data_IF_817499914342
#
_entry.id   IF_817499914342
#
_cell.length_a   1.000
_cell.length_b   1.000
_cell.length_c   1.000
_cell.angle_alpha   90.00
_cell.angle_beta   90.00
_cell.angle_gamma   90.00
#
_symmetry.space_group_name_H-M   'P 1'
#
loop_
_entity.id
_entity.type
_entity.pdbx_description
1 polymer ?
#
# COMPACT_ATOMS: atom_id res chain seq x y z
N UNK A 1 -1.87 -14.96 3.24
CA UNK A 1 -1.40 -16.05 2.11
C UNK A 1 0.07 -15.77 1.76
N UNK A 2 0.95 -15.95 1.23
CA UNK A 2 2.30 -15.54 0.67
C UNK A 2 1.82 -16.49 -0.83
N UNK A 3 2.27 -15.46 -1.60
CA UNK A 3 1.94 -15.80 -3.07
C UNK A 3 3.16 -16.71 -3.61
N UNK A 4 4.64 -15.45 -3.09
CA UNK A 4 5.39 -15.76 -3.71
C UNK A 4 6.64 -15.04 -2.65
N UNK A 5 7.66 -16.04 -3.14
CA UNK A 5 9.27 -15.57 -1.64
C UNK A 5 10.38 -15.58 -3.22
N UNK A 6 11.50 -14.25 -2.46
CA UNK A 6 12.68 -13.85 -3.20
C UNK A 6 12.22 -12.53 -3.48
N UNK A 7 12.97 -11.96 -4.16
CA UNK A 7 13.05 -10.71 -5.18
C UNK A 7 14.15 -10.76 -6.30
N UNK A 8 13.94 -10.08 -7.71
CA UNK A 8 15.01 -10.46 -8.41
C UNK A 8 15.29 -8.34 -8.85
N UNK A 9 14.83 -7.55 -8.12
CA UNK A 9 15.10 -6.03 -8.21
C UNK A 9 16.05 -5.91 -8.32
N UNK A 10 17.19 -6.23 -6.85
CA UNK A 10 18.22 -5.87 -6.74
C UNK A 10 18.72 -4.40 -6.27
N UNK A 11 17.45 -3.36 -5.99
CA UNK A 11 17.45 -1.81 -5.24
C UNK A 11 18.72 -2.14 -4.40
N UNK A 12 19.42 -1.07 -4.66
CA UNK A 12 21.23 -1.18 -4.00
C UNK A 12 20.95 -1.32 -2.03
N UNK A 13 19.90 -0.36 -1.89
CA UNK A 13 19.94 -0.32 -0.60
C UNK A 13 19.00 -1.87 0.26
N UNK A 14 18.64 -2.87 -1.00
CA UNK A 14 17.82 -3.80 0.13
C UNK A 14 18.80 -5.47 0.22
N UNK A 15 18.70 -5.88 1.25
CA UNK A 15 19.37 -7.23 1.68
C UNK A 15 18.08 -8.26 1.05
N UNK A 16 16.96 -8.18 0.86
CA UNK A 16 15.87 -9.10 0.53
C UNK A 16 16.48 -10.18 -0.09
N UNK A 17 17.05 -10.02 -2.07
CA UNK A 17 17.47 -10.78 -2.97
C UNK A 17 18.65 -11.89 -2.24
N UNK A 18 19.68 -10.96 -0.91
CA UNK A 18 20.20 -12.12 -0.43
C UNK A 18 19.83 -12.74 0.24
N UNK A 19 18.85 -12.81 1.14
CA UNK A 19 18.51 -13.41 2.37
C UNK A 19 17.11 -14.16 2.17
N UNK A 20 16.32 -13.90 1.20
CA UNK A 20 15.12 -14.60 0.46
C UNK A 20 15.36 -14.97 -0.82
N UNK A 21 16.51 -15.05 -1.63
CA UNK A 21 17.13 -15.18 -2.38
C UNK A 21 15.84 -14.84 -3.94
N UNK A 22 16.04 -15.27 -5.12
CA UNK A 22 15.61 -15.04 -6.34
C UNK A 22 14.33 -15.31 -6.08
N UNK A 23 13.37 -14.35 -7.31
CA UNK A 23 11.67 -14.70 -6.90
C UNK A 23 11.46 -15.94 -7.63
N UNK A 24 10.54 -16.71 -6.84
CA UNK A 24 9.94 -17.76 -6.60
C UNK A 24 8.21 -17.76 -6.55
N UNK A 25 7.11 -17.92 -7.53
CA UNK A 25 5.82 -17.92 -7.83
C UNK A 25 5.62 -19.34 -6.64
N UNK A 26 4.58 -19.00 -6.14
CA UNK A 26 3.66 -20.56 -5.81
C UNK A 26 2.64 -20.69 -6.85
N UNK A 27 2.30 -21.88 -7.26
CA UNK A 27 1.50 -22.10 -8.30
C UNK A 27 0.20 -21.90 -8.33
N UNK A 28 -0.20 -20.52 -9.30
CA UNK A 28 -1.67 -20.36 -9.39
C UNK A 28 -2.81 -21.24 -8.84
N UNK A 29 -3.09 -22.46 -8.82
CA UNK A 29 -3.80 -23.36 -8.78
C UNK A 29 -3.48 -24.01 -7.33
N UNK A 30 -2.60 -24.33 -6.47
CA UNK A 30 -2.68 -23.90 -5.00
C UNK A 30 -3.02 -22.95 -4.23
N UNK A 31 -2.70 -21.80 -4.50
CA UNK A 31 -2.80 -20.22 -4.19
C UNK A 31 -4.64 -19.86 -3.99
N UNK A 32 -5.00 -20.51 -5.20
CA UNK A 32 -6.55 -20.02 -5.03
C UNK A 32 -7.16 -21.30 -4.25
N UNK A 33 -6.79 -22.39 -4.16
CA UNK A 33 -7.25 -23.51 -3.74
C UNK A 33 -7.57 -23.41 -2.03
N UNK A 34 -6.49 -22.70 -1.77
CA UNK A 34 -5.92 -22.20 -0.24
C UNK A 34 -6.93 -20.80 -0.09
N UNK A 35 -6.77 -19.91 -0.86
CA UNK A 35 -7.58 -18.82 -0.81
C UNK A 35 -9.57 -19.27 -0.92
N UNK A 36 -9.90 -20.15 -1.37
CA UNK A 36 -11.31 -20.60 -1.34
C UNK A 36 -11.42 -21.27 -0.18
N UNK A 37 -10.57 -22.23 0.25
CA UNK A 37 -10.41 -22.75 1.72
C UNK A 37 -11.15 -21.66 2.92
N UNK A 38 -10.24 -20.84 2.85
CA UNK A 38 -9.89 -19.80 3.59
C UNK A 38 -11.38 -18.63 3.46
N UNK A 39 -12.07 -18.82 2.76
CA UNK A 39 -13.17 -17.92 2.65
C UNK A 39 -14.63 -18.75 2.83
N UNK A 40 -14.56 -20.40 2.42
CA UNK A 40 -15.48 -21.87 3.07
C UNK A 40 -14.97 -21.69 4.64
N UNK A 41 -14.34 -21.32 5.06
CA UNK A 41 -13.93 -21.41 6.80
C UNK A 41 -14.44 -20.23 7.23
N UNK A 42 -14.65 -18.92 6.51
CA UNK A 42 -15.41 -17.65 7.18
C UNK A 42 -14.64 -16.31 7.44
N UNK A 43 -13.24 -16.70 6.41
CA UNK A 43 -12.45 -16.10 7.09
C UNK A 43 -13.07 -14.14 6.02
N UNK A 44 -12.96 -13.07 6.63
CA UNK A 44 -13.45 -11.98 5.58
C UNK A 44 -12.39 -11.28 5.15
N UNK A 45 -11.12 -11.54 5.45
CA UNK A 45 -9.91 -10.39 5.06
C UNK A 45 -8.75 -11.25 4.53
N UNK A 46 -8.26 -11.66 3.66
CA UNK A 46 -7.67 -12.56 3.14
C UNK A 46 -6.14 -11.38 2.81
N UNK A 47 -4.87 -11.59 3.11
CA UNK A 47 -3.97 -10.63 2.62
C UNK A 47 -2.91 -11.72 1.97
N UNK A 48 -2.58 -11.28 0.44
CA UNK A 48 -1.60 -11.63 -0.31
C UNK A 48 -0.73 -11.69 0.25
N UNK A 49 0.70 -11.80 0.09
CA UNK A 49 2.17 -11.79 0.29
C UNK A 49 3.02 -12.30 -0.44
N UNK A 50 3.93 -11.24 -0.83
CA UNK A 50 5.24 -11.28 -1.42
C UNK A 50 6.39 -10.16 -0.97
N UNK A 51 7.68 -10.76 -1.97
CA UNK A 51 8.47 -9.46 -1.90
C UNK A 51 8.29 -8.04 -2.94
N UNK A 52 8.20 -8.83 -3.72
CA UNK A 52 7.55 -7.67 -4.95
C UNK A 52 6.24 -8.73 -5.69
N UNK A 53 4.54 -9.03 -5.06
CA UNK A 53 3.80 -9.67 -5.76
C UNK A 53 3.13 -8.93 -7.06
N UNK A 54 3.47 -7.95 -7.74
CA UNK A 54 3.21 -7.34 -8.90
C UNK A 54 4.06 -8.41 -9.81
N UNK A 55 5.36 -9.20 -9.83
CA UNK A 55 5.77 -9.63 -10.63
C UNK A 55 5.61 -11.11 -10.28
N UNK A 56 4.26 -11.74 -9.80
CA UNK A 56 3.54 -13.03 -9.45
C UNK A 56 3.66 -13.56 -10.68
N UNK A 57 3.83 -14.94 -10.87
CA UNK A 57 3.37 -15.88 -11.80
C UNK A 57 4.02 -15.57 -13.23
N UNK A 58 5.07 -14.87 -13.71
CA UNK A 58 5.91 -14.69 -14.62
C UNK A 58 6.72 -15.98 -15.13
N UNK A 59 6.66 -16.90 -14.24
CA UNK A 59 7.31 -18.26 -14.82
C UNK A 59 6.04 -19.30 -15.45
N UNK A 60 5.00 -19.08 -15.34
CA UNK A 60 3.52 -19.57 -15.61
C UNK A 60 2.85 -19.05 -16.40
N UNK A 61 3.04 -17.72 -16.84
CA UNK A 61 2.59 -16.73 -18.05
C UNK A 61 1.21 -16.88 -17.49
N UNK A 62 0.80 -16.61 -16.20
CA UNK A 62 -0.47 -16.51 -15.84
C UNK A 62 0.36 -15.28 -13.95
N UNK A 63 0.34 -13.89 -14.76
CA UNK A 63 0.57 -12.68 -14.01
C UNK A 63 -0.08 -12.74 -12.85
N UNK A 64 -0.03 -11.54 -12.15
CA UNK A 64 -0.76 -10.80 -11.03
C UNK A 64 -2.18 -11.07 -11.10
N UNK A 65 -2.82 -9.94 -12.02
CA UNK A 65 -3.45 -9.27 -12.73
C UNK A 65 -4.38 -10.33 -12.56
N UNK A 66 -4.18 -11.54 -13.30
CA UNK A 66 -4.74 -12.67 -13.49
C UNK A 66 -5.07 -13.32 -12.59
N UNK A 67 -4.58 -13.65 -11.65
CA UNK A 67 -4.49 -14.49 -10.36
C UNK A 67 -5.56 -13.48 -9.94
N UNK A 68 -5.48 -11.93 -9.30
CA UNK A 68 -6.56 -11.53 -8.98
C UNK A 68 -7.60 -12.01 -9.21
N UNK A 69 -8.09 -11.58 -10.13
CA UNK A 69 -9.41 -11.80 -11.82
C UNK A 69 -9.95 -13.14 -11.13
N UNK A 70 -9.27 -14.51 -10.73
CA UNK A 70 -9.38 -15.33 -10.69
C UNK A 70 -10.28 -15.59 -8.84
N UNK A 71 -9.15 -14.93 -8.22
CA UNK A 71 -9.71 -14.86 -6.73
C UNK A 71 -11.12 -14.14 -6.27
N UNK A 72 -10.95 -13.07 -7.49
CA UNK A 72 -12.46 -12.53 -7.32
C UNK A 72 -13.63 -12.84 -7.63
N UNK A 73 -13.60 -14.26 -8.49
CA UNK A 73 -14.59 -14.91 -9.12
C UNK A 73 -15.33 -15.93 -7.72
N UNK A 74 -14.54 -16.11 -6.89
CA UNK A 74 -14.96 -17.19 -6.06
C UNK A 74 -15.74 -16.24 -4.79
N UNK A 75 -17.04 -17.24 -4.81
CA UNK A 75 -18.11 -16.74 -4.05
C UNK A 75 -18.16 -16.69 -2.43
N UNK A 76 -18.74 -15.41 -2.17
CA UNK A 76 -18.70 -15.07 -0.68
C UNK A 76 -18.64 -13.80 -0.12
N UNK A 77 -18.09 -13.15 0.54
CA UNK A 77 -18.27 -11.92 1.00
C UNK A 77 -17.11 -11.96 2.18
N UNK A 78 -15.81 -10.95 1.19
CA UNK A 78 -14.84 -11.27 1.74
C UNK A 78 -13.98 -9.94 1.07
N UNK A 79 -13.02 -9.52 1.76
CA UNK A 79 -11.92 -8.35 1.48
C UNK A 79 -10.23 -8.97 0.78
N UNK A 80 -10.42 -8.23 0.11
CA UNK A 80 -8.74 -9.43 -0.60
C UNK A 80 -8.05 -7.82 -1.21
N UNK A 81 -6.85 -7.92 -0.06
CA UNK A 81 -5.97 -7.23 -0.06
C UNK A 81 -4.83 -7.85 -1.09
N UNK A 82 -3.70 -7.02 -0.86
CA UNK A 82 -1.84 -7.26 -1.07
C UNK A 82 -1.69 -6.18 -0.96
N UNK A 83 -0.22 -6.52 -0.45
CA UNK A 83 1.04 -5.15 -0.48
C UNK A 83 2.17 -5.62 -1.10
N UNK A 84 3.27 -4.70 -0.71
CA UNK A 84 4.90 -4.92 -1.62
C UNK A 84 4.68 -5.09 -2.86
N UNK A 85 4.15 -3.93 -3.29
CA UNK A 85 4.13 -3.41 -5.32
C UNK A 85 5.58 -3.19 -4.95
N UNK A 86 5.85 -2.75 -6.73
CA UNK A 86 6.89 -2.10 -7.29
C UNK A 86 6.51 -1.52 -8.51
N UNK A 87 6.51 -0.34 -8.47
CA UNK A 87 6.27 0.27 -9.57
C UNK A 87 6.67 0.16 -11.17
N UNK A 88 7.53 -0.46 -11.33
CA UNK A 88 8.65 -1.06 -12.63
C UNK A 88 7.30 -1.99 -13.00
N UNK A 89 6.32 -3.24 -12.24
CA UNK A 89 6.02 -4.38 -12.58
C UNK A 89 4.44 -3.68 -12.16
N UNK A 90 4.22 -2.52 -11.76
CA UNK A 90 2.34 -2.16 -11.65
C UNK A 90 1.94 -1.68 -13.14
N UNK A 91 1.07 -2.35 -13.90
CA UNK A 91 0.44 -2.42 -15.21
C UNK A 91 -1.18 -1.61 -15.20
N UNK A 92 -1.09 -1.05 -15.96
CA UNK A 92 -2.83 -0.95 -16.27
C UNK A 92 -3.47 -2.05 -16.22
N UNK A 93 -3.44 -3.28 -16.69
CA UNK A 93 -4.29 -4.18 -16.44
C UNK A 93 -4.23 -4.58 -14.68
N UNK A 94 -3.55 -4.37 -14.50
CA UNK A 94 -3.66 -4.27 -12.73
C UNK A 94 -4.47 -3.60 -12.06
N UNK A 95 -4.62 -2.46 -12.38
CA UNK A 95 -5.23 -1.58 -12.12
C UNK A 95 -6.52 -1.50 -12.59
N UNK A 96 -6.77 -1.64 -13.89
CA UNK A 96 -8.24 -1.91 -14.31
C UNK A 96 -8.74 -3.43 -13.51
N UNK A 97 -7.74 -4.75 -12.96
CA UNK A 97 -8.66 -4.90 -12.36
C UNK A 97 -8.51 -5.30 -10.85
N UNK A 98 -8.16 -4.58 -9.88
CA UNK A 98 -8.69 -3.80 -9.02
C UNK A 98 -10.20 -2.60 -9.13
N UNK A 99 -9.85 -2.05 -10.02
CA UNK A 99 -10.83 -1.41 -10.42
C UNK A 99 -12.45 -2.30 -10.59
N UNK A 100 -12.22 -2.96 -11.39
CA UNK A 100 -13.35 -3.63 -11.75
C UNK A 100 -13.79 -5.09 -10.97
N UNK A 101 -13.05 -5.22 -9.75
CA UNK A 101 -12.88 -6.01 -8.98
C UNK A 101 -14.32 -5.92 -7.80
N UNK A 102 -14.89 -7.20 -7.70
CA UNK A 102 -16.22 -6.89 -5.99
C UNK A 102 -15.31 -6.65 -4.56
N UNK A 103 -14.02 -7.87 -5.22
CA UNK A 103 -13.61 -7.79 -3.67
C UNK A 103 -11.97 -7.51 -3.17
N UNK A 104 -11.45 -7.10 -4.35
CA UNK A 104 -10.33 -6.45 -3.93
C UNK A 104 -10.05 -4.87 -3.53
N UNK A 105 -9.60 -4.39 -2.53
CA UNK A 105 -9.76 -3.25 -1.74
C UNK A 105 -8.93 -2.09 -2.62
N UNK A 106 -9.70 -1.12 -2.24
CA UNK A 106 -9.36 0.23 -3.28
C UNK A 106 -8.08 1.01 -2.77
N UNK A 107 -7.07 0.06 -1.97
CA UNK A 107 -5.80 0.40 -1.28
C UNK A 107 -4.64 -0.08 -2.47
N UNK A 108 -3.91 0.94 -2.94
CA UNK A 108 -2.49 0.84 -3.64
C UNK A 108 -1.49 1.02 -3.15
N UNK A 109 -0.85 0.10 -2.21
CA UNK A 109 0.32 0.28 -2.09
C UNK A 109 1.77 0.65 -2.89
N UNK A 110 2.27 1.81 -3.29
CA UNK A 110 3.17 1.76 -4.39
C UNK A 110 4.31 2.44 -3.83
N UNK A 111 5.57 1.88 -3.51
CA UNK A 111 6.22 2.28 -2.85
C UNK A 111 7.41 3.30 -4.14
N UNK A 112 7.72 4.25 -3.97
CA UNK A 112 8.37 5.41 -4.78
C UNK A 112 9.66 5.30 -4.24
N UNK A 113 10.24 5.22 -2.95
CA UNK A 113 11.39 5.59 -2.43
C UNK A 113 11.82 7.05 -2.75
N UNK A 114 11.96 7.41 -3.54
CA UNK A 114 12.23 8.71 -3.68
C UNK A 114 11.85 9.62 -4.75
N UNK A 115 12.05 11.14 -5.40
CA UNK A 115 11.33 11.83 -6.23
C UNK A 115 12.30 12.72 -6.73
N UNK A 116 13.60 11.73 -7.31
CA UNK A 116 14.42 12.57 -8.08
C UNK A 116 14.82 11.18 -8.87
N UNK A 117 15.14 11.49 -10.51
CA UNK A 117 15.00 10.19 -11.19
C UNK A 117 16.78 9.98 -11.20
N UNK A 118 17.65 10.82 -10.97
CA UNK A 118 18.97 10.41 -10.61
C UNK A 118 19.05 9.53 -9.22
N UNK A 119 18.60 9.78 -8.23
CA UNK A 119 18.08 8.94 -7.32
C UNK A 119 17.65 7.22 -6.80
N UNK A 120 16.42 7.72 -7.77
CA UNK A 120 15.94 6.52 -8.46
C UNK A 120 16.91 5.38 -9.52
N UNK A 121 17.19 5.98 -9.96
CA UNK A 121 18.65 5.04 -11.00
C UNK A 121 20.02 4.72 -10.31
N UNK A 122 20.33 5.02 -8.80
CA UNK A 122 21.39 4.87 -8.04
C UNK A 122 20.49 3.76 -7.24
N UNK A 123 19.79 4.12 -7.43
CA UNK A 123 18.42 2.91 -5.79
C UNK A 123 18.47 1.60 -7.22
N UNK A 124 18.79 1.53 -8.59
CA UNK A 124 18.33 0.67 -9.09
C UNK A 124 17.01 0.29 -8.90
N UNK A 125 16.54 1.83 -9.01
CA UNK A 125 14.67 1.02 -9.49
C UNK A 125 13.96 1.03 -10.98
N UNK A 126 14.60 1.35 -11.78
CA UNK A 126 13.90 1.00 -13.28
C UNK A 126 12.70 1.21 -14.03
N UNK A 127 12.49 2.44 -12.82
CA UNK A 127 11.43 3.44 -13.76
C UNK A 127 12.14 4.99 -13.23
N UNK A 128 11.00 6.02 -13.86
CA UNK A 128 11.43 7.34 -13.43
C UNK A 128 10.22 8.14 -12.66
N UNK A 129 9.94 9.24 -12.43
CA UNK A 129 9.12 9.81 -11.95
C UNK A 129 7.79 10.23 -12.92
N UNK A 130 8.11 10.40 -14.12
CA UNK A 130 7.35 10.37 -14.76
C UNK A 130 6.70 9.38 -15.21
N UNK A 131 6.99 8.23 -15.43
CA UNK A 131 5.99 6.63 -15.60
C UNK A 131 5.55 6.63 -13.88
N UNK A 132 5.83 6.77 -12.90
CA UNK A 132 5.38 6.39 -11.57
C UNK A 132 3.74 8.15 -11.67
N UNK A 133 4.07 9.24 -11.95
CA UNK A 133 2.81 9.91 -12.08
C UNK A 133 2.08 9.26 -12.72
N UNK A 134 2.27 8.81 -13.75
CA UNK A 134 1.16 8.33 -14.64
C UNK A 134 0.29 7.17 -14.34
N UNK A 135 1.08 6.24 -13.75
CA UNK A 135 1.12 5.02 -12.57
C UNK A 135 -0.52 5.85 -11.59
N UNK A 136 -0.12 6.53 -11.08
CA UNK A 136 -0.72 7.27 -9.88
C UNK A 136 -2.01 7.75 -10.90
N UNK A 137 -2.10 8.86 -11.81
CA UNK A 137 -3.08 9.55 -12.51
C UNK A 137 -3.95 8.33 -13.06
N UNK A 138 -3.44 7.37 -13.70
CA UNK A 138 -4.36 6.20 -14.41
C UNK A 138 -5.06 5.74 -13.22
N UNK A 139 -4.75 5.18 -12.15
CA UNK A 139 -5.01 4.56 -10.94
C UNK A 139 -6.26 5.09 -10.11
N UNK A 140 -6.05 6.48 -9.87
CA UNK A 140 -6.92 7.93 -9.49
C UNK A 140 -8.07 8.02 -10.49
N UNK A 141 -8.34 7.81 -11.63
CA UNK A 141 -9.22 7.66 -13.04
C UNK A 141 -9.92 6.46 -13.14
N UNK A 142 -9.17 5.72 -12.75
CA UNK A 142 -9.99 4.29 -12.87
C UNK A 142 -10.28 3.41 -11.54
N UNK A 143 -9.92 4.00 -10.20
CA UNK A 143 -10.26 3.42 -8.55
C UNK A 143 -10.76 4.37 -7.97
N UNK A 144 -12.49 4.85 -8.03
CA UNK A 144 -13.20 5.76 -7.44
C UNK A 144 -12.51 6.17 -5.66
N UNK A 145 -11.79 7.15 -5.84
CA UNK A 145 -11.67 7.62 -4.08
C UNK A 145 -10.19 6.62 -3.68
N UNK A 146 -9.24 6.14 -4.85
CA UNK A 146 -8.16 5.22 -4.49
C UNK A 146 -7.53 5.84 -3.32
N UNK A 147 -7.06 4.68 -2.30
CA UNK A 147 -6.29 4.91 -1.21
C UNK A 147 -4.68 4.64 -1.83
N UNK A 148 -4.20 5.31 -1.64
CA UNK A 148 -2.61 5.76 -1.99
C UNK A 148 -1.75 5.45 -0.97
N UNK A 149 -0.93 4.96 -0.84
CA UNK A 149 0.28 4.67 0.29
C UNK A 149 1.48 4.03 -0.68
N UNK A 150 2.88 4.52 0.24
CA UNK A 150 3.91 4.94 -0.43
C UNK A 150 5.25 4.26 0.56
N UNK A 151 6.41 3.97 0.35
CA UNK A 151 7.34 4.27 1.02
C UNK A 151 8.31 4.88 0.78
N UNK A 152 9.11 6.23 1.55
CA UNK A 152 10.04 6.86 1.47
C UNK A 152 11.28 6.66 2.24
N UNK A 153 12.53 6.90 1.23
CA UNK A 153 13.87 6.93 2.13
C UNK A 153 14.45 8.61 1.43
N UNK A 154 14.97 8.87 3.04
CA UNK A 154 15.40 10.20 2.77
C UNK A 154 16.96 9.76 3.28
N UNK A 155 17.95 11.03 2.19
CA UNK A 155 19.18 10.53 2.89
C UNK A 155 20.25 9.36 2.31
N UNK A 156 19.72 8.93 1.01
CA UNK A 156 20.54 7.80 0.37
C UNK A 156 21.46 8.39 -0.03
N UNK A 157 22.60 7.36 0.22
CA UNK A 157 24.06 8.05 0.01
C UNK A 157 24.19 8.78 -1.83
N UNK A 158 24.93 10.08 -1.48
CA UNK A 158 24.94 10.92 -2.85
C UNK A 158 23.80 11.79 -2.87
N UNK A 159 22.27 11.07 -2.29
CA UNK A 159 21.26 12.30 -2.19
C UNK A 159 21.70 13.48 -1.97
N UNK A 160 21.33 14.88 -2.74
CA UNK A 160 21.17 16.26 -2.57
C UNK A 160 20.42 16.55 -1.70
N UNK A 161 20.15 17.85 -1.31
CA UNK A 161 18.76 18.79 -1.02
C UNK A 161 18.20 18.93 -1.55
N UNK A 162 18.44 19.25 -3.55
CA UNK A 162 17.76 19.04 -4.15
C UNK A 162 17.05 18.19 -4.57
N UNK A 163 17.86 16.91 -4.65
CA UNK A 163 17.13 15.78 -4.27
C UNK A 163 15.71 15.39 -3.99
N UNK A 164 16.11 15.70 -2.63
CA UNK A 164 15.03 15.75 -1.60
C UNK A 164 13.88 16.35 -1.89
N UNK A 165 14.00 17.74 -2.04
CA UNK A 165 12.82 18.51 -2.72
C UNK A 165 12.15 17.99 -4.05
N UNK A 166 12.73 17.13 -4.83
CA UNK A 166 11.88 16.66 -5.59
C UNK A 166 10.93 15.45 -5.35
N UNK A 167 10.97 15.11 -4.06
CA UNK A 167 10.45 14.06 -3.06
C UNK A 167 9.40 14.78 -2.43
N UNK A 168 9.82 15.93 -2.11
CA UNK A 168 8.56 16.91 -1.55
C UNK A 168 8.01 17.05 -2.22
N UNK A 169 8.28 17.45 -3.83
CA UNK A 169 7.29 17.84 -4.95
C UNK A 169 6.54 16.90 -5.50
N UNK A 170 6.64 15.65 -5.47
CA UNK A 170 6.14 14.50 -6.08
C UNK A 170 5.11 14.36 -4.56
N UNK A 171 5.65 14.21 -3.80
CA UNK A 171 4.56 14.10 -2.39
C UNK A 171 3.27 14.88 -2.29
N UNK A 172 3.63 16.21 -2.88
CA UNK A 172 2.15 17.55 -2.86
C UNK A 172 1.80 17.14 -4.30
N UNK A 173 2.03 16.78 -5.11
CA UNK A 173 1.81 16.50 -6.51
C UNK A 173 0.58 15.42 -6.42
N UNK A 174 1.27 13.79 -5.72
CA UNK A 174 0.32 12.84 -5.50
C UNK A 174 -0.43 12.60 -4.39
N UNK A 175 -0.36 13.51 -2.83
CA UNK A 175 -1.33 13.44 -2.33
C UNK A 175 -1.38 12.30 -1.41
N UNK A 176 -0.54 11.77 -0.74
CA UNK A 176 -0.97 10.08 -0.38
C UNK A 176 -1.80 10.31 1.04
N UNK A 177 -2.19 9.51 1.19
CA UNK A 177 -3.53 8.97 2.19
C UNK A 177 -1.89 8.94 3.48
N UNK A 178 -1.26 7.66 2.91
CA UNK A 178 -0.18 7.52 4.47
C UNK A 178 1.41 7.49 3.29
N UNK A 179 2.23 7.82 4.22
CA UNK A 179 3.81 7.26 3.45
C UNK A 179 4.22 7.04 4.68
N UNK A 180 5.04 5.74 4.29
CA UNK A 180 6.22 5.21 5.57
C UNK A 180 7.68 5.76 5.13
N UNK A 181 7.95 6.24 6.22
CA UNK A 181 9.12 6.91 5.98
C UNK A 181 10.13 7.42 6.38
N UNK A 182 11.47 6.64 5.91
CA UNK A 182 12.78 6.02 6.52
C UNK A 182 13.80 7.10 6.26
N UNK A 183 14.57 7.19 7.21
CA UNK A 183 16.05 7.58 7.17
C UNK A 183 16.89 6.60 6.57
N UNK A 184 17.69 6.67 5.53
CA UNK A 184 18.57 5.56 5.22
C UNK A 184 19.42 5.17 6.29
N UNK A 185 19.04 3.37 6.10
CA UNK A 185 19.67 2.52 7.26
C UNK A 185 20.62 1.49 6.52
N UNK A 186 21.98 1.85 6.37
CA UNK A 186 23.44 0.94 5.90
C UNK A 186 22.94 -0.29 6.41
N UNK A 187 22.88 -0.98 4.89
CA UNK A 187 22.53 -2.74 5.75
C UNK A 187 23.75 -3.05 5.25
N UNK A 188 24.86 -4.27 5.45
CA UNK A 188 25.78 -4.57 5.44
C UNK A 188 25.62 -5.63 4.01
N UNK A 189 26.93 -5.85 2.96
CA UNK A 189 26.52 -6.56 2.15
C UNK A 189 25.28 -6.36 0.61
N UNK A 190 24.94 -5.14 0.86
CA UNK A 190 24.23 -4.28 -0.08
C UNK A 190 25.38 -3.22 -0.95
N UNK A 191 25.08 -2.84 -2.09
CA UNK A 191 25.93 -1.80 -2.40
C UNK A 191 25.79 -0.59 -2.41
N UNK A 192 24.83 -0.15 -1.77
CA UNK A 192 24.62 1.26 -1.32
C UNK A 192 25.24 1.26 0.40
N UNK A 193 25.49 0.36 0.99
CA UNK A 193 26.23 0.33 1.83
C UNK A 193 27.85 0.59 1.40
N UNK A 194 28.41 0.20 0.64
CA UNK A 194 29.79 0.51 0.33
C UNK A 194 30.01 2.12 -0.64
N UNK A 195 28.47 3.00 -1.04
CA UNK A 195 28.77 4.13 -1.50
C UNK A 195 29.17 5.10 -0.29
N UNK A 196 29.83 5.90 -0.92
CA UNK A 196 30.08 7.07 -0.16
C UNK A 196 29.15 8.05 0.41
N UNK A 197 28.83 8.35 1.91
CA UNK A 197 27.97 8.89 2.24
C UNK A 197 27.73 10.21 2.91
N UNK A 198 28.07 11.20 2.06
CA UNK A 198 28.82 12.80 2.50
C UNK A 198 27.25 13.62 3.37
N UNK A 199 26.54 12.99 3.52
CA UNK A 199 25.62 13.86 4.54
C UNK A 199 25.53 13.31 5.47
N UNK A 200 25.64 14.79 6.42
CA UNK A 200 25.53 14.25 7.94
C UNK A 200 24.16 13.73 8.95
N UNK A 201 23.89 12.82 10.02
CA UNK A 201 23.53 12.69 10.38
C UNK A 201 22.51 13.32 10.60
N UNK A 202 22.80 15.00 10.89
CA UNK A 202 21.84 15.97 11.15
C UNK A 202 21.31 16.67 10.33
N UNK A 203 21.80 16.70 8.95
CA UNK A 203 20.66 16.64 7.77
C UNK A 203 20.11 15.85 7.26
N UNK A 204 19.86 14.65 7.34
CA UNK A 204 19.91 13.84 6.85
C UNK A 204 18.02 13.83 8.62
N UNK A 205 18.12 14.22 9.42
CA UNK A 205 17.34 14.47 10.51
C UNK A 205 16.35 15.73 10.28
N UNK A 206 16.81 16.83 9.53
CA UNK A 206 16.49 18.26 9.17
C UNK A 206 15.49 18.03 8.14
N UNK A 207 15.97 17.23 7.02
CA UNK A 207 15.43 16.30 5.98
C UNK A 207 13.99 15.46 5.83
N UNK A 208 14.34 15.08 7.00
CA UNK A 208 12.88 14.05 7.43
C UNK A 208 12.11 14.47 8.56
N UNK A 209 12.42 15.79 8.78
CA UNK A 209 11.06 16.22 9.61
C UNK A 209 10.46 16.88 8.95
N UNK A 210 10.67 17.84 7.65
CA UNK A 210 10.63 18.49 6.70
C UNK A 210 9.09 17.72 5.61
N UNK A 211 9.93 16.38 5.41
CA UNK A 211 9.29 15.34 4.75
C UNK A 211 8.16 14.63 5.86
N UNK A 212 8.12 14.89 7.26
CA UNK A 212 7.48 14.28 8.34
C UNK A 212 5.95 15.88 8.11
N UNK A 213 6.18 16.58 8.29
CA UNK A 213 5.32 17.89 8.33
C UNK A 213 4.44 18.10 6.88
N UNK A 214 5.54 17.85 5.96
CA UNK A 214 4.52 17.73 4.81
C UNK A 214 3.32 16.48 4.31
N UNK A 215 3.80 15.59 4.86
CA UNK A 215 2.77 14.24 5.13
C UNK A 215 1.47 14.60 5.94
N UNK A 216 1.53 15.01 7.08
CA UNK A 216 1.15 15.54 7.99
C UNK A 216 0.17 16.71 7.48
N UNK A 217 0.43 17.44 6.62
CA UNK A 217 -0.62 18.31 6.34
C UNK A 217 -1.01 18.38 4.81
N UNK A 218 -0.85 17.23 4.21
CA UNK A 218 -1.10 16.32 3.40
C UNK A 218 -2.41 15.33 3.95
N UNK A 219 -2.11 14.14 5.03
CA UNK A 219 -2.81 13.57 5.81
C UNK A 219 -3.97 14.21 6.56
N UNK A 220 -3.84 15.11 7.26
CA UNK A 220 -5.04 15.83 7.56
C UNK A 220 -6.23 16.35 6.92
N UNK A 221 -6.09 16.04 5.57
CA UNK A 221 -7.08 16.46 4.61
C UNK A 221 -7.68 15.01 3.43
N UNK A 222 -6.62 14.26 3.61
CA UNK A 222 -6.72 13.15 2.78
C UNK A 222 -7.95 12.57 3.30
N UNK A 223 -8.65 12.50 4.50
CA UNK A 223 -9.99 11.32 4.74
C UNK A 223 -11.12 12.08 4.07
N UNK A 224 -11.22 13.86 4.10
CA UNK A 224 -12.19 14.59 4.03
C UNK A 224 -13.00 14.12 2.78
N UNK A 225 -12.70 13.93 1.43
CA UNK A 225 -13.27 13.08 0.73
C UNK A 225 -14.66 12.25 0.45
N UNK A 226 -14.30 11.38 1.62
CA UNK A 226 -15.59 10.30 2.40
C UNK A 226 -16.38 11.05 3.27
N UNK A 227 -16.10 12.27 3.59
CA UNK A 227 -17.43 12.48 4.26
C UNK A 227 -18.34 12.98 3.77
N UNK A 228 -19.66 12.07 4.32
CA UNK A 228 -20.75 12.01 3.78
C UNK A 228 -21.08 10.64 3.19
N UNK A 229 -19.87 9.81 2.49
CA UNK A 229 -20.08 8.26 1.75
C UNK A 229 -21.17 7.45 3.13
N UNK A 230 -21.59 6.57 2.70
CA UNK A 230 -21.78 5.08 3.33
C UNK A 230 -20.94 4.38 2.84
N UNK A 231 -19.77 3.92 3.77
CA UNK A 231 -18.81 2.88 3.25
C UNK A 231 -19.06 1.64 4.56
N UNK A 232 -18.43 0.56 3.39
CA UNK A 232 -18.74 -1.01 4.17
C UNK A 232 -17.47 -1.26 4.50
N UNK A 233 -17.81 -1.48 6.15
CA UNK A 233 -16.59 -1.79 7.26
C UNK A 233 -16.52 -3.28 7.85
N UNK A 234 -15.60 -4.07 7.75
CA UNK A 234 -15.66 -5.19 8.49
C UNK A 234 -14.82 -5.01 10.17
N UNK A 235 -15.97 -5.15 10.92
CA UNK A 235 -15.72 -4.38 11.81
C UNK A 235 -14.44 -5.31 12.97
N UNK A 236 -13.50 -4.99 13.19
CA UNK A 236 -12.38 -6.11 14.02
C UNK A 236 -12.46 -5.88 15.15
N UNK A 237 -12.83 -5.10 15.60
CA UNK A 237 -12.39 -4.42 17.61
C UNK A 237 -13.36 -3.38 18.26
N UNK A 238 -12.57 -3.31 19.11
CA UNK A 238 -12.83 -1.45 19.59
C UNK A 238 -12.02 -0.72 19.57
N UNK A 239 -12.33 0.36 18.67
CA UNK A 239 -11.58 1.44 18.79
C UNK A 239 -10.39 2.00 19.96
N UNK A 240 -9.12 2.20 19.52
CA UNK A 240 -8.30 3.33 20.06
C UNK A 240 -8.36 4.77 20.00
N UNK A 241 -9.33 5.24 19.34
CA UNK A 241 -9.35 7.18 19.34
C UNK A 241 -10.16 7.27 19.90
N UNK A 242 -11.43 6.43 20.63
CA UNK A 242 -12.35 7.14 21.37
C UNK A 242 -12.87 5.35 22.14
N UNK A 243 -12.92 6.02 23.25
CA UNK A 243 -13.83 5.21 24.73
C UNK A 243 -15.01 4.44 24.05
N UNK A 244 -15.09 3.16 23.90
CA UNK A 244 -16.22 2.54 23.17
C UNK A 244 -17.21 2.46 22.36
N UNK A 245 -15.80 3.19 21.22
CA UNK A 245 -16.44 2.88 19.61
C UNK A 245 -16.03 1.64 19.33
N UNK A 246 -16.90 1.19 18.01
CA UNK A 246 -16.00 0.02 17.41
C UNK A 246 -15.25 0.64 16.69
N UNK A 247 -14.34 -0.17 15.76
CA UNK A 247 -13.63 -0.07 14.89
C UNK A 247 -13.54 -1.13 13.76
N UNK A 248 -13.07 -0.65 12.11
CA UNK A 248 -12.25 -1.89 11.64
C UNK A 248 -12.10 -1.02 10.20
N UNK A 249 -11.83 -1.57 9.28
CA UNK A 249 -11.71 -1.08 7.96
C UNK A 249 -12.60 -1.06 6.42
N UNK A 250 -12.44 0.26 6.04
CA UNK A 250 -13.39 -0.03 4.52
C UNK A 250 -12.46 -0.73 3.63
N UNK A 251 -13.09 -0.41 2.49
CA UNK A 251 -12.91 -1.05 1.30
C UNK A 251 -10.95 -0.91 0.78
N UNK A 252 -11.63 0.85 0.93
CA UNK A 252 -10.27 1.65 1.07
C UNK A 252 -9.07 1.60 2.29
N UNK A 253 -9.12 0.76 2.59
CA UNK A 253 -8.44 0.18 3.83
C UNK A 253 -8.12 1.31 4.87
N UNK A 254 -9.33 2.05 5.21
CA UNK A 254 -9.62 3.49 5.54
C UNK A 254 -9.45 2.59 7.05
N UNK A 255 -9.13 3.38 8.38
CA UNK A 255 -10.11 3.14 10.08
C UNK A 255 -11.12 3.94 9.83
N UNK A 256 -12.12 3.23 10.06
CA UNK A 256 -13.24 4.04 10.15
C UNK A 256 -13.55 3.35 11.83
N UNK A 257 -14.23 4.50 12.78
CA UNK A 257 -14.94 4.39 14.11
C UNK A 257 -16.31 4.55 14.08
N UNK A 258 -17.07 3.83 14.83
CA UNK A 258 -18.45 4.10 14.76
C UNK A 258 -19.02 3.56 16.16
N UNK A 259 -19.98 4.12 16.25
CA UNK A 259 -21.16 3.39 17.68
C UNK A 259 -21.58 2.42 16.93
N UNK A 260 -20.46 0.72 17.98
CA UNK A 260 -21.68 0.12 17.89
C UNK A 260 -21.22 -1.03 18.73
N UNK A 261 -21.48 -2.42 18.68
CA UNK A 261 -21.67 -3.20 19.62
C UNK A 261 -20.74 -4.13 19.68
N UNK A 262 -19.86 -5.39 20.69
CA UNK A 262 -19.06 -6.14 20.55
C UNK A 262 -19.59 -7.35 19.29
N UNK A 263 -20.75 -7.85 19.61
CA UNK A 263 -21.43 -8.52 18.39
C UNK A 263 -21.28 -8.64 16.96
N UNK A 264 -20.66 -7.34 16.85
CA UNK A 264 -20.44 -6.76 15.34
C UNK A 264 -19.12 -7.38 15.34
N UNK A 265 -18.30 -7.43 15.74
CA UNK A 265 -16.60 -8.32 15.35
C UNK A 265 -16.78 -9.24 14.61
N UNK A 266 -16.32 -9.07 13.77
CA UNK A 266 -16.27 -10.08 12.45
C UNK A 266 -17.36 -10.16 11.25
N UNK A 267 -17.93 -9.11 11.64
CA UNK A 267 -19.23 -8.68 10.37
C UNK A 267 -18.89 -7.24 9.62
N UNK A 268 -19.41 -7.40 8.67
CA UNK A 268 -19.84 -6.26 7.46
C UNK A 268 -21.01 -4.85 8.21
N UNK A 269 -20.31 -4.17 7.89
CA UNK A 269 -21.47 -2.94 8.66
C UNK A 269 -21.25 -1.92 7.61
N UNK A 270 -22.42 -1.08 7.33
CA UNK A 270 -22.74 0.19 6.88
C UNK A 270 -21.84 1.07 7.41
N UNK A 271 -21.38 1.94 7.29
CA UNK A 271 -21.48 3.58 8.55
C UNK A 271 -21.33 4.89 7.50
N UNK A 272 -21.76 5.52 7.69
CA UNK A 272 -21.98 7.13 6.77
C UNK A 272 -20.81 7.57 7.97
N UNK A 273 -20.02 8.41 6.95
CA UNK A 273 -18.73 8.77 7.34
C UNK A 273 -19.48 10.18 7.57
N UNK A 274 -19.19 10.56 8.93
CA UNK A 274 -19.30 11.77 9.17
C UNK A 274 -18.39 13.16 9.44
N UNK A 275 -17.16 12.38 10.05
CA UNK A 275 -15.86 13.12 10.50
C UNK A 275 -14.43 12.78 10.02
N UNK A 276 -13.72 13.35 9.40
CA UNK A 276 -12.11 13.59 8.84
C UNK A 276 -11.13 13.39 10.40
N UNK A 277 -10.66 12.46 10.15
CA UNK A 277 -9.59 12.80 11.49
C UNK A 277 -7.75 12.33 10.71
N UNK A 278 -6.97 12.95 11.28
CA UNK A 278 -5.28 12.94 10.54
C UNK A 278 -5.25 10.80 10.04
N UNK A 279 -5.71 10.31 11.02
CA UNK A 279 -5.48 8.93 10.69
C UNK A 279 -6.48 7.58 10.69
N UNK A 280 -8.14 8.74 10.67
CA UNK A 280 -8.99 8.02 10.47
C UNK A 280 -10.28 8.70 10.05
N UNK A 281 -11.02 8.15 10.29
CA UNK A 281 -12.95 8.68 10.00
C UNK A 281 -13.62 8.12 11.09
N UNK A 282 -14.37 8.96 11.47
CA UNK A 282 -15.85 8.63 12.18
C UNK A 282 -16.89 8.72 11.58
N UNK A 283 -18.36 7.93 11.93
CA UNK A 283 -19.60 7.73 11.16
C UNK A 283 -20.47 7.38 12.22
N UNK A 284 -21.75 7.08 11.88
CA UNK A 284 -22.41 6.53 12.13
C UNK A 284 -23.09 5.13 11.04
N UNK A 285 -23.21 4.87 12.39
CA UNK A 285 -23.93 2.75 11.93
C UNK A 285 -24.93 3.19 11.50
N UNK A 286 -25.48 2.66 9.80
CA UNK A 286 -26.53 2.57 9.13
C UNK A 286 -26.73 1.19 9.06
N UNK A 287 -26.59 -0.10 8.94
CA UNK A 287 -26.70 -1.34 9.21
C UNK A 287 -25.67 -2.50 9.11
N UNK A 288 -26.00 -3.22 9.57
CA UNK A 288 -25.22 -4.79 9.81
C UNK A 288 -25.76 -5.73 8.65
N UNK A 289 -24.45 -5.79 7.95
CA UNK A 289 -24.85 -6.54 6.73
C UNK A 289 -24.41 -8.07 7.17
N UNK A 290 -24.65 -9.25 7.35
CA UNK A 290 -24.45 -10.69 7.57
C UNK A 290 -23.53 -10.70 6.25
#
# INVERSE_FOLDING_TARGET
>A
VPIMYGCNNFCTYCIVPFVRGRERSRRPEEVIAEVKGLINDGYKEILLLGQNVNSYGKEYDFGFAKLLSELDKIPGKYKLSFMTSHPKDCTHELIDTIADSRHISYHLHLPVQCGSDRILKEMNRHYDTAHYLELIEYAKKRIPKVALTTDIIVGFPGETYEDFLGTVELMKKVRYDSAYTFIYSKREGTKAAAMPDPISDEDKGKWFRQLLDVQNSIGEKAYERFIGDEVEVLCEGIGRTADGLMTGHSRHGVIVDFNGTRDMIGKYVTVRIQKALPWAVTGELVSVND
#
